data_IF_568794088344
#
_entry.id   IF_568794088344
#
_cell.length_a   1.000
_cell.length_b   1.000
_cell.length_c   1.000
_cell.angle_alpha   90.00
_cell.angle_beta   90.00
_cell.angle_gamma   90.00
#
_symmetry.space_group_name_H-M   'P 1'
#
loop_
_entity.id
_entity.type
_entity.pdbx_description
1 polymer ?
#
# COMPACT_ATOMS: atom_id res chain seq x y z
N UNK A 1 19.07 -19.71 33.44
CA UNK A 1 17.64 -19.84 33.24
C UNK A 1 17.56 -18.29 32.45
N UNK A 2 18.23 -17.23 32.73
CA UNK A 2 17.94 -15.72 32.02
C UNK A 2 18.29 -16.24 30.55
N UNK A 3 18.88 -16.89 30.14
CA UNK A 3 19.16 -16.69 28.50
C UNK A 3 18.07 -17.88 28.38
N UNK A 4 17.33 -18.51 28.72
CA UNK A 4 16.18 -19.05 28.33
C UNK A 4 14.84 -18.13 28.46
N UNK A 5 14.87 -17.34 29.13
CA UNK A 5 14.02 -15.84 29.59
C UNK A 5 14.01 -15.12 28.54
N UNK A 6 15.03 -14.99 28.20
CA UNK A 6 15.75 -14.11 26.80
C UNK A 6 15.15 -14.47 25.63
N UNK A 7 15.56 -15.77 25.20
CA UNK A 7 15.15 -16.92 23.92
C UNK A 7 13.53 -16.76 24.26
N UNK A 8 12.72 -16.97 24.82
CA UNK A 8 11.70 -17.20 24.78
C UNK A 8 10.53 -15.70 24.58
N UNK A 9 11.15 -14.75 25.22
CA UNK A 9 10.35 -13.18 25.13
C UNK A 9 10.77 -12.86 23.40
N UNK A 10 11.83 -13.41 23.02
CA UNK A 10 12.58 -12.98 21.53
C UNK A 10 11.40 -14.04 20.41
N UNK A 11 11.06 -14.79 20.99
CA UNK A 11 10.40 -16.31 20.14
C UNK A 11 8.72 -15.12 20.18
N UNK A 12 8.70 -14.68 21.24
CA UNK A 12 7.00 -14.04 21.41
C UNK A 12 6.78 -12.68 20.39
N UNK A 13 8.05 -11.91 20.99
CA UNK A 13 8.10 -10.31 20.63
C UNK A 13 8.58 -10.32 18.63
N UNK A 14 8.57 -11.35 18.22
CA UNK A 14 9.00 -11.65 16.37
C UNK A 14 7.52 -11.57 15.82
N UNK A 15 6.52 -12.15 16.04
CA UNK A 15 5.32 -11.78 15.75
C UNK A 15 5.20 -10.79 15.73
N UNK A 16 4.94 -9.88 17.23
CA UNK A 16 4.28 -9.07 17.37
C UNK A 16 5.30 -7.32 16.28
N UNK A 17 6.54 -7.76 16.14
CA UNK A 17 7.29 -6.75 15.39
C UNK A 17 6.81 -6.89 14.19
N UNK A 18 6.83 -8.14 13.19
CA UNK A 18 6.40 -8.06 11.81
C UNK A 18 4.94 -7.41 11.70
N UNK A 19 3.96 -8.34 12.68
CA UNK A 19 2.89 -7.52 12.36
C UNK A 19 2.97 -5.90 12.47
N UNK A 20 3.64 -5.18 13.44
CA UNK A 20 3.61 -3.71 13.35
C UNK A 20 4.27 -3.01 11.65
N UNK A 21 5.11 -3.15 11.75
CA UNK A 21 6.25 -3.52 10.35
C UNK A 21 5.06 -3.69 8.90
N UNK A 22 4.27 -4.64 8.90
CA UNK A 22 3.66 -4.82 7.88
C UNK A 22 1.97 -3.45 8.04
N UNK A 23 1.63 -3.05 9.48
CA UNK A 23 0.82 -2.30 9.63
C UNK A 23 1.52 -0.74 9.09
N UNK A 24 3.09 -0.54 9.18
CA UNK A 24 3.44 0.55 9.00
C UNK A 24 3.56 0.98 7.84
N UNK A 25 4.14 -0.23 6.77
CA UNK A 25 4.60 -0.09 5.49
C UNK A 25 3.01 -0.27 4.49
N UNK A 26 1.95 -0.91 4.90
CA UNK A 26 0.58 -0.22 5.02
C UNK A 26 0.53 0.91 4.96
N UNK A 27 0.56 1.18 5.66
CA UNK A 27 0.28 2.77 6.19
C UNK A 27 0.93 4.16 5.42
N UNK A 28 2.10 3.64 4.72
CA UNK A 28 2.96 4.70 4.65
C UNK A 28 2.59 4.54 2.75
N UNK A 29 2.14 3.20 2.32
CA UNK A 29 2.03 2.64 0.75
C UNK A 29 0.42 3.63 0.65
N UNK A 30 -0.17 3.64 1.69
CA UNK A 30 -1.88 4.56 1.50
C UNK A 30 -1.85 5.65 1.68
N UNK A 31 -0.42 6.33 2.67
CA UNK A 31 -0.13 7.69 2.42
C UNK A 31 0.33 8.40 1.01
N UNK A 32 1.13 7.86 0.61
CA UNK A 32 2.38 7.89 -0.66
C UNK A 32 0.88 7.92 -1.36
N UNK A 33 -0.06 6.75 -1.87
CA UNK A 33 -0.98 7.20 -2.54
C UNK A 33 -2.16 8.32 -2.29
N UNK A 34 -2.24 8.66 -1.35
CA UNK A 34 -3.06 9.90 -1.36
C UNK A 34 -2.83 10.75 -2.05
N UNK A 35 -1.49 11.26 -1.27
CA UNK A 35 -0.09 12.35 -1.56
C UNK A 35 -0.27 12.54 -3.28
N UNK A 36 0.48 11.16 -4.15
CA UNK A 36 0.21 11.15 -5.41
C UNK A 36 -1.13 11.50 -6.13
N UNK A 37 -2.17 10.92 -5.23
CA UNK A 37 -3.74 11.50 -6.18
C UNK A 37 -3.61 12.99 -5.58
N UNK A 38 -3.40 13.72 -4.70
CA UNK A 38 -3.75 14.85 -4.56
C UNK A 38 -2.96 15.77 -5.07
N UNK A 39 -1.95 15.43 -5.50
CA UNK A 39 -0.96 16.14 -6.51
C UNK A 39 -1.46 15.85 -8.08
N UNK A 40 -1.96 15.09 -8.72
CA UNK A 40 -2.69 14.37 -9.94
C UNK A 40 -3.99 15.12 -10.38
N UNK A 41 -4.69 15.13 -9.15
CA UNK A 41 -6.15 15.86 -9.49
C UNK A 41 -5.49 17.08 -9.55
N UNK A 42 -5.06 18.06 -8.76
CA UNK A 42 -4.51 19.51 -8.50
C UNK A 42 -3.78 19.88 -9.89
N UNK A 43 -3.22 19.07 -10.36
CA UNK A 43 -2.22 19.15 -11.52
C UNK A 43 -3.73 19.45 -13.22
N UNK A 44 -4.18 18.32 -12.79
CA UNK A 44 -5.65 18.54 -13.55
C UNK A 44 -6.00 19.60 -13.34
N UNK A 45 -7.02 20.24 -12.02
CA UNK A 45 -7.26 21.07 -12.09
C UNK A 45 -6.98 22.32 -12.36
N UNK A 46 -5.75 22.58 -12.34
CA UNK A 46 -5.08 23.44 -12.33
C UNK A 46 -5.16 24.20 -13.76
N UNK A 47 -4.34 22.25 -14.86
CA UNK A 47 -4.35 22.92 -15.88
C UNK A 47 -5.50 23.10 -16.78
N UNK A 48 -7.12 23.00 -16.00
CA UNK A 48 -8.06 23.36 -16.80
C UNK A 48 -8.31 24.45 -16.47
N UNK A 49 -7.72 25.45 -15.55
CA UNK A 49 -7.81 26.17 -15.24
C UNK A 49 -7.37 27.29 -15.93
N UNK A 50 -5.74 26.94 -16.19
CA UNK A 50 -4.82 27.74 -16.95
C UNK A 50 -5.21 27.61 -18.51
N UNK A 51 -5.76 25.88 -19.41
CA UNK A 51 -6.23 26.38 -20.49
C UNK A 51 -8.24 27.26 -20.90
N UNK A 52 -8.70 27.85 -19.85
CA UNK A 52 -9.84 27.95 -19.66
C UNK A 52 -9.27 29.84 -19.89
N UNK A 53 -7.94 29.97 -19.28
CA UNK A 53 -7.47 31.52 -19.37
C UNK A 53 -6.75 31.65 -20.81
N UNK A 54 -6.85 30.60 -21.18
CA UNK A 54 -6.33 30.91 -22.70
C UNK A 54 -7.36 30.74 -23.71
N UNK A 55 -8.75 31.00 -23.30
CA UNK A 55 -10.10 31.18 -24.32
C UNK A 55 -9.76 32.95 -24.25
N UNK A 56 -9.91 33.46 -25.58
CA UNK A 56 -9.81 34.95 -25.79
C UNK A 56 -11.13 35.00 -27.19
N UNK A 57 -11.42 34.43 -28.13
CA UNK A 57 -12.19 33.64 -28.98
C UNK A 57 -12.72 32.87 -29.51
N UNK A 58 -13.82 32.49 -29.97
CA UNK A 58 -14.37 31.59 -30.54
C UNK A 58 -13.20 30.20 -31.04
N UNK A 59 -12.42 30.54 -31.45
CA UNK A 59 -11.26 29.71 -32.24
C UNK A 59 -11.07 28.91 -30.93
N UNK A 60 -10.39 29.76 -29.65
CA UNK A 60 -9.68 29.22 -28.75
C UNK A 60 -11.18 28.12 -27.88
N UNK A 61 -12.04 29.06 -27.83
CA UNK A 61 -13.11 28.21 -27.21
C UNK A 61 -13.69 26.88 -27.60
N UNK A 62 -13.27 26.60 -29.09
CA UNK A 62 -13.92 25.24 -29.82
C UNK A 62 -12.54 24.69 -29.54
N UNK A 63 -11.10 24.81 -29.62
CA UNK A 63 -10.16 24.12 -28.99
C UNK A 63 -10.10 23.37 -27.89
N UNK A 64 -10.65 24.06 -26.62
CA UNK A 64 -10.85 24.04 -25.13
C UNK A 64 -12.05 23.00 -25.26
N UNK A 65 -13.12 23.19 -25.94
CA UNK A 65 -14.22 22.01 -26.17
C UNK A 65 -13.80 20.74 -26.58
N UNK A 66 -12.74 20.58 -27.95
CA UNK A 66 -12.15 19.70 -28.25
C UNK A 66 -11.40 18.94 -27.64
N UNK A 67 -10.60 19.49 -26.58
CA UNK A 67 -9.76 18.74 -25.51
C UNK A 67 -10.41 18.58 -24.17
N UNK A 68 -11.63 18.54 -23.82
CA UNK A 68 -12.56 18.15 -23.31
C UNK A 68 -12.55 16.12 -23.20
N UNK A 69 -12.46 15.48 -24.73
CA UNK A 69 -12.37 14.01 -24.34
C UNK A 69 -11.54 13.82 -24.25
N UNK A 70 -10.10 14.16 -24.67
CA UNK A 70 -8.60 14.19 -24.44
C UNK A 70 -9.16 14.06 -22.34
N UNK A 71 -8.86 15.20 -22.07
CA UNK A 71 -9.47 15.38 -20.22
C UNK A 71 -10.35 14.21 -19.90
N UNK A 72 -11.41 13.91 -20.46
CA UNK A 72 -12.15 12.64 -19.72
C UNK A 72 -11.39 11.35 -19.47
N UNK A 73 -10.91 11.11 -20.75
CA UNK A 73 -9.29 10.00 -21.12
C UNK A 73 -8.44 10.06 -20.21
N UNK A 74 -8.11 10.85 -20.09
CA UNK A 74 -6.61 10.82 -19.30
C UNK A 74 -7.68 11.04 -17.46
N UNK A 75 -8.31 11.63 -17.33
CA UNK A 75 -9.44 11.38 -15.63
C UNK A 75 -9.80 9.66 -15.84
N UNK A 76 -10.27 8.89 -16.36
CA UNK A 76 -10.82 7.47 -17.25
C UNK A 76 -9.28 6.68 -16.89
N UNK A 77 -8.37 7.16 -17.54
CA UNK A 77 -6.53 6.42 -17.47
C UNK A 77 -6.40 6.40 -15.77
N UNK A 78 -6.67 7.31 -15.02
CA UNK A 78 -6.04 7.72 -13.79
C UNK A 78 -6.83 7.06 -12.93
N UNK A 79 -8.52 6.64 -12.73
CA UNK A 79 -8.56 6.52 -12.39
C UNK A 79 -8.23 4.99 -12.06
N UNK A 80 -8.22 4.51 -13.79
CA UNK A 80 -7.98 2.55 -13.92
C UNK A 80 -6.32 2.20 -12.75
N UNK A 81 -5.77 3.32 -13.59
CA UNK A 81 -4.46 3.45 -12.66
C UNK A 81 -4.69 3.27 -10.71
N UNK A 82 -5.30 4.03 -10.64
CA UNK A 82 -5.44 4.02 -8.93
C UNK A 82 -6.33 2.63 -8.41
N UNK A 83 -7.03 2.27 -9.30
CA UNK A 83 -7.69 0.86 -9.02
C UNK A 83 -6.86 -0.54 -8.88
N UNK A 84 -5.42 0.22 -9.78
CA UNK A 84 -4.74 -0.70 -10.22
C UNK A 84 -3.46 -1.13 -8.99
N UNK A 85 -3.35 0.71 -8.61
CA UNK A 85 -2.72 0.45 -7.37
C UNK A 85 -3.00 0.29 -6.12
N UNK A 86 -4.88 0.73 -5.50
CA UNK A 86 -5.80 -0.09 -4.49
C UNK A 86 -5.30 -2.08 -4.58
N UNK A 87 -5.42 -2.25 -5.67
CA UNK A 87 -5.60 -3.85 -5.77
C UNK A 87 -3.87 -4.59 -5.42
N UNK A 88 -3.34 -4.05 -5.46
CA UNK A 88 -1.26 -3.89 -5.70
C UNK A 88 -1.05 -3.90 -3.67
N UNK A 89 -1.84 -3.09 -3.17
CA UNK A 89 -1.59 -2.44 -1.90
C UNK A 89 -2.02 -3.81 -1.23
N UNK A 90 -3.61 -4.14 -1.68
CA UNK A 90 -4.15 -5.13 -0.98
C UNK A 90 -4.12 -6.21 -0.88
N UNK A 91 -3.28 -6.58 -2.58
CA UNK A 91 -2.64 -8.33 -2.44
C UNK A 91 -1.21 -8.18 -1.80
N UNK A 92 -0.56 -6.97 -1.27
CA UNK A 92 0.62 -6.77 -0.65
C UNK A 92 0.55 -7.21 0.50
N UNK A 93 -0.93 -6.52 1.23
CA UNK A 93 -1.13 -6.92 2.69
C UNK A 93 -1.45 -8.18 2.95
N UNK A 94 -2.75 -8.68 1.90
CA UNK A 94 -2.95 -10.24 2.24
C UNK A 94 -1.73 -11.22 2.13
N UNK A 95 -0.64 -11.03 1.09
CA UNK A 95 0.84 -11.61 1.42
C UNK A 95 1.57 -12.33 2.24
N UNK A 96 1.62 -10.62 2.56
CA UNK A 96 2.23 -10.36 4.16
C UNK A 96 2.04 -10.93 5.11
N UNK A 97 0.34 -10.88 5.16
CA UNK A 97 -0.48 -11.11 6.46
C UNK A 97 -0.20 -12.42 6.53
N UNK A 98 -0.51 -13.36 5.51
CA UNK A 98 -0.15 -15.08 5.31
C UNK A 98 1.34 -15.06 5.73
N UNK A 99 2.46 -14.94 5.26
CA UNK A 99 3.73 -14.73 6.06
C UNK A 99 3.83 -14.84 7.48
N UNK A 100 3.52 -13.70 7.76
CA UNK A 100 3.53 -13.62 9.37
C UNK A 100 2.54 -15.01 10.18
N UNK A 101 1.40 -15.34 9.54
CA UNK A 101 1.00 -16.34 9.95
C UNK A 101 1.55 -17.99 10.08
N UNK A 102 2.39 -17.62 8.85
CA UNK A 102 2.82 -18.99 8.09
C UNK A 102 3.98 -19.13 9.23
N UNK A 103 4.59 -18.32 9.32
CA UNK A 103 6.12 -18.32 10.04
C UNK A 103 5.36 -18.31 11.70
N UNK A 104 4.50 -17.80 12.21
CA UNK A 104 4.25 -18.23 13.49
C UNK A 104 3.48 -19.51 13.71
N UNK A 105 3.50 -19.96 12.68
CA UNK A 105 2.51 -21.88 13.16
C UNK A 105 4.19 -23.25 12.97
N UNK A 106 4.75 -22.10 12.29
CA UNK A 106 6.14 -23.11 12.25
C UNK A 106 6.98 -22.72 13.71
N UNK A 107 7.33 -21.60 14.02
CA UNK A 107 7.98 -21.39 14.89
C UNK A 107 7.52 -21.95 16.24
N UNK A 108 5.89 -22.23 16.29
CA UNK A 108 5.18 -22.84 17.45
C UNK A 108 5.53 -24.40 17.60
N UNK A 109 5.08 -24.82 15.91
CA UNK A 109 5.95 -26.14 15.80
C UNK A 109 7.22 -26.87 16.43
N UNK A 110 8.35 -25.76 15.77
CA UNK A 110 9.61 -25.98 16.01
C UNK A 110 9.61 -25.76 17.59
N UNK A 111 9.19 -24.92 18.63
CA UNK A 111 9.32 -25.09 19.79
C UNK A 111 8.46 -26.12 20.52
N UNK A 112 7.70 -26.74 19.56
CA UNK A 112 7.09 -28.10 20.32
C UNK A 112 7.82 -29.10 20.08
N UNK A 113 8.63 -29.37 18.97
CA UNK A 113 9.14 -30.11 18.43
C UNK A 113 10.98 -30.08 19.69
N UNK A 114 11.08 -28.98 19.93
CA UNK A 114 11.73 -28.67 20.94
C UNK A 114 11.98 -29.09 22.23
N UNK A 115 10.71 -28.88 22.75
CA UNK A 115 9.88 -29.42 24.14
C UNK A 115 9.91 -30.96 24.00
N UNK A 116 9.06 -31.26 23.65
CA UNK A 116 8.77 -33.14 23.14
C UNK A 116 10.41 -33.55 23.10
N UNK A 117 11.58 -33.28 22.69
CA UNK A 117 12.99 -34.01 22.22
C UNK A 117 13.92 -33.48 23.89
N UNK A 118 13.56 -32.60 24.54
CA UNK A 118 13.76 -32.11 25.88
C UNK A 118 13.16 -33.22 26.98
N UNK A 119 11.92 -33.74 26.51
CA UNK A 119 10.91 -34.62 27.51
C UNK A 119 11.90 -36.19 27.51
N UNK A 120 11.93 -36.73 26.91
CA UNK A 120 12.36 -38.10 26.03
C UNK A 120 14.34 -38.32 26.53
N UNK A 121 14.90 -37.05 27.06
CA UNK A 121 16.24 -37.34 27.13
C UNK A 121 16.28 -37.42 29.03
#
# INVERSE_FOLDING_TARGET
MQDQMMNNMQQMMGPVRKFNELMLNNTEKLVEFQIDRMRTYSGLGIGRMRAALEVTDSQSLQSFLTEQNKFVNNLAQQVTEDMKTLNSISQSFGTEMQAVTQENVSNLQETAAKAASRKTA
#
